data_IF_803602918813
#
_entry.id   IF_803602918813
#
_cell.length_a   1.000
_cell.length_b   1.000
_cell.length_c   1.000
_cell.angle_alpha   90.00
_cell.angle_beta   90.00
_cell.angle_gamma   90.00
#
_symmetry.space_group_name_H-M   'P 1'
#
loop_
_entity.id
_entity.type
_entity.pdbx_description
1 polymer ?
#
# COMPACT_ATOMS: atom_id res chain seq x y z
N UNK A 1 18.81 16.17 -3.48
CA UNK A 1 18.60 16.22 -2.12
C UNK A 1 16.98 16.07 -1.89
N UNK A 2 16.65 15.05 -2.09
CA UNK A 2 15.15 14.80 -1.86
C UNK A 2 15.32 13.78 -0.17
N UNK A 3 14.59 13.79 0.75
CA UNK A 3 14.47 13.10 1.86
C UNK A 3 12.97 12.11 1.62
N UNK A 4 13.32 10.96 1.43
CA UNK A 4 11.79 9.78 1.73
C UNK A 4 11.69 9.41 2.62
N UNK A 5 10.41 9.31 3.27
CA UNK A 5 9.42 8.45 4.59
C UNK A 5 9.57 7.43 3.44
N UNK A 6 9.53 6.28 4.38
CA UNK A 6 8.93 4.93 3.91
C UNK A 6 8.28 4.07 5.08
N UNK A 7 7.05 3.67 5.71
CA UNK A 7 6.74 2.65 6.70
C UNK A 7 7.28 2.05 6.84
N UNK A 8 7.79 0.89 6.60
CA UNK A 8 8.48 0.15 6.52
C UNK A 8 9.58 -0.62 5.27
N UNK A 9 10.74 -1.51 5.41
CA UNK A 9 11.57 -1.95 4.44
C UNK A 9 10.73 -2.80 3.59
N UNK A 10 9.77 -3.90 3.69
CA UNK A 10 8.84 -5.15 3.71
C UNK A 10 7.73 -4.40 3.17
N UNK A 11 7.12 -3.31 3.01
CA UNK A 11 6.36 -2.75 2.58
C UNK A 11 6.05 -2.98 0.90
N UNK A 12 4.73 -3.56 0.44
CA UNK A 12 4.61 -3.46 -0.34
C UNK A 12 4.18 -2.54 -1.11
N UNK A 13 3.66 -1.26 -0.95
CA UNK A 13 2.75 -0.12 -0.94
C UNK A 13 3.79 1.05 -0.60
N UNK A 14 4.55 1.16 0.23
CA UNK A 14 5.68 2.04 1.08
C UNK A 14 6.70 2.01 0.38
N UNK A 15 7.76 0.40 -0.35
CA UNK A 15 8.72 0.41 -0.55
C UNK A 15 8.50 -0.27 -2.31
N UNK A 16 7.95 -1.28 -2.00
CA UNK A 16 8.14 -2.23 -3.40
C UNK A 16 7.28 -1.53 -5.22
N UNK A 17 6.48 -0.58 -4.37
CA UNK A 17 6.06 -0.47 -5.36
C UNK A 17 6.39 1.28 -6.33
N UNK A 18 6.90 1.93 -5.20
CA UNK A 18 7.54 2.80 -5.27
C UNK A 18 9.29 2.84 -5.65
N UNK A 19 9.75 2.09 -5.58
CA UNK A 19 10.94 1.21 -5.91
C UNK A 19 10.46 0.53 -7.74
N UNK A 20 9.58 0.14 -7.42
CA UNK A 20 9.43 -0.42 -9.20
C UNK A 20 8.86 1.01 -10.19
N UNK A 21 7.97 2.20 -9.33
CA UNK A 21 7.41 3.40 -10.33
C UNK A 21 9.00 3.94 -10.56
N UNK A 22 9.84 4.07 -9.44
CA UNK A 22 11.22 4.55 -9.79
C UNK A 22 12.26 4.52 -10.60
N UNK A 23 12.28 2.91 -11.12
CA UNK A 23 13.61 2.27 -11.59
C UNK A 23 13.66 2.66 -12.98
N UNK A 24 12.19 2.62 -13.64
CA UNK A 24 12.75 3.31 -14.96
C UNK A 24 13.32 4.80 -15.23
N UNK A 25 12.92 5.36 -14.51
CA UNK A 25 13.24 7.14 -14.48
C UNK A 25 14.77 7.41 -14.36
N UNK A 26 15.90 6.22 -13.61
CA UNK A 26 17.20 6.65 -12.94
C UNK A 26 18.25 5.26 -13.01
N UNK A 27 18.67 4.79 -13.67
CA UNK A 27 19.63 3.79 -13.80
C UNK A 27 20.60 4.50 -13.11
N UNK A 28 21.20 3.58 -11.92
CA UNK A 28 22.54 4.18 -11.41
C UNK A 28 22.29 5.16 -10.54
N UNK A 29 20.93 6.10 -10.25
CA UNK A 29 21.36 7.28 -9.68
C UNK A 29 20.37 6.96 -8.07
N UNK A 30 20.91 7.54 -7.34
CA UNK A 30 20.36 7.55 -5.69
C UNK A 30 19.35 8.41 -6.27
N UNK A 31 17.91 8.43 -5.78
CA UNK A 31 17.26 9.67 -5.97
C UNK A 31 16.78 10.03 -4.68
N UNK A 32 17.22 9.81 -3.82
CA UNK A 32 17.07 9.89 -2.08
C UNK A 32 18.45 10.04 -1.00
N UNK A 33 18.46 11.57 -0.76
CA UNK A 33 19.92 11.74 -0.07
C UNK A 33 19.57 10.96 1.55
N UNK A 34 18.24 10.68 1.87
CA UNK A 34 18.45 10.30 3.07
C UNK A 34 17.12 9.23 2.89
N UNK A 35 16.62 8.05 3.35
CA UNK A 35 15.67 7.25 3.58
C UNK A 35 15.10 7.02 4.77
N UNK A 36 14.07 7.45 5.12
CA UNK A 36 13.65 7.17 6.97
C UNK A 36 12.51 5.99 7.09
N UNK A 37 12.65 5.42 7.99
CA UNK A 37 11.80 4.14 7.97
C UNK A 37 10.71 5.38 9.36
N UNK A 38 9.40 5.19 9.01
CA UNK A 38 8.58 6.12 10.11
C UNK A 38 7.44 5.38 10.79
N UNK A 39 7.32 3.59 10.59
CA UNK A 39 7.06 2.69 11.51
C UNK A 39 5.56 2.72 10.57
N UNK A 40 4.77 3.73 9.82
CA UNK A 40 3.73 3.57 9.14
C UNK A 40 2.85 4.71 8.40
N UNK A 41 2.25 4.64 7.53
CA UNK A 41 1.61 5.65 6.31
C UNK A 41 1.22 6.91 7.08
N UNK A 42 0.30 6.96 8.32
CA UNK A 42 0.01 8.24 8.42
C UNK A 42 1.08 9.17 9.56
N UNK A 43 2.36 8.12 9.99
CA UNK A 43 3.43 9.10 10.40
C UNK A 43 4.53 9.57 9.19
N UNK A 44 4.83 9.01 7.96
CA UNK A 44 5.17 9.53 7.19
C UNK A 44 4.03 10.52 6.23
N UNK A 45 3.16 10.04 6.16
CA UNK A 45 2.17 11.63 5.54
C UNK A 45 2.81 12.62 6.62
N UNK A 46 2.50 12.59 7.77
CA UNK A 46 2.95 13.04 8.90
C UNK A 46 4.40 14.22 8.90
N UNK A 47 5.19 13.70 8.14
CA UNK A 47 6.86 13.98 8.43
C UNK A 47 6.60 14.69 7.13
N UNK A 48 6.02 14.46 5.97
CA UNK A 48 6.27 15.52 4.82
C UNK A 48 5.32 16.86 4.71
N UNK A 49 3.89 16.82 5.91
CA UNK A 49 3.73 17.63 5.61
C UNK A 49 3.99 18.62 7.06
N UNK A 50 5.09 18.02 7.81
CA UNK A 50 6.01 19.18 8.64
C UNK A 50 7.03 18.69 8.02
N UNK A 51 7.64 18.87 6.93
CA UNK A 51 8.58 19.08 6.13
C UNK A 51 10.18 18.64 6.59
N UNK A 52 9.65 17.70 7.04
CA UNK A 52 10.88 16.44 7.52
C UNK A 52 11.27 15.77 6.52
N UNK A 53 10.60 15.27 5.31
CA UNK A 53 11.03 14.55 4.41
C UNK A 53 10.03 15.47 3.47
N UNK A 54 10.56 14.96 2.07
CA UNK A 54 10.00 15.52 0.41
C UNK A 54 8.77 14.97 -0.05
N UNK A 55 9.15 13.30 0.56
CA UNK A 55 8.30 12.01 -0.51
C UNK A 55 7.63 11.38 0.56
N UNK A 56 7.24 10.48 -0.01
CA UNK A 56 6.28 8.80 0.49
C UNK A 56 5.88 8.35 0.01
N UNK A 57 5.65 7.20 -0.05
CA UNK A 57 4.64 6.65 -0.59
C UNK A 57 3.36 5.83 0.41
N UNK A 58 2.04 5.89 -0.01
CA UNK A 58 0.79 5.23 0.24
C UNK A 58 0.37 4.65 0.07
N UNK A 59 -0.24 3.62 0.70
CA UNK A 59 -1.79 2.75 -0.07
C UNK A 59 -2.71 3.34 -0.20
N UNK A 60 -3.54 2.76 -1.21
CA UNK A 60 -4.49 3.73 -1.65
C UNK A 60 -5.80 3.50 -0.34
N UNK A 61 -6.05 2.99 0.16
CA UNK A 61 -6.62 2.45 1.56
C UNK A 61 -6.83 3.72 2.10
N UNK A 62 -5.40 3.72 2.98
CA UNK A 62 -5.09 4.37 3.77
C UNK A 62 -5.19 6.27 3.50
N UNK A 63 -4.85 6.52 2.35
CA UNK A 63 -5.17 7.75 1.43
C UNK A 63 -6.37 7.84 1.70
N UNK A 64 -7.55 7.09 0.84
CA UNK A 64 -8.78 7.40 0.83
C UNK A 64 -9.53 7.30 1.78
N UNK A 65 -9.47 6.42 3.18
CA UNK A 65 -9.67 7.00 4.31
C UNK A 65 -9.54 8.16 5.24
N UNK A 66 -8.59 8.87 4.98
CA UNK A 66 -7.66 10.19 5.28
C UNK A 66 -9.03 11.38 4.10
N UNK A 67 -9.15 10.76 3.36
CA UNK A 67 -9.67 12.18 2.49
C UNK A 67 -11.40 11.98 3.00
N UNK A 68 -11.58 10.64 3.16
CA UNK A 68 -13.42 10.66 3.82
C UNK A 68 -13.63 11.11 5.13
N UNK A 69 -12.61 10.72 6.08
CA UNK A 69 -12.75 11.04 7.46
C UNK A 69 -11.93 11.81 8.45
N UNK A 70 -11.05 12.12 7.95
CA UNK A 70 -10.16 13.39 8.32
C UNK A 70 -8.94 13.68 6.97
N UNK A 71 -9.30 14.90 6.33
CA UNK A 71 -8.33 15.65 5.00
C UNK A 71 -8.01 16.32 5.61
N UNK A 72 -8.00 17.15 6.60
CA UNK A 72 -7.43 17.81 7.14
C UNK A 72 -5.75 17.26 7.52
N UNK A 73 -5.84 16.10 7.71
CA UNK A 73 -4.18 15.26 7.80
C UNK A 73 -3.50 15.65 6.33
N UNK A 74 -4.29 15.96 5.01
CA UNK A 74 -3.54 15.55 4.23
C UNK A 74 -3.50 17.06 3.29
N UNK A 75 -3.53 18.52 4.51
CA UNK A 75 -3.49 19.68 4.49
C UNK A 75 -1.82 19.84 3.10
N UNK A 76 -1.38 20.79 3.09
CA UNK A 76 -0.39 20.80 2.39
C UNK A 76 0.12 19.40 1.37
N UNK A 77 -0.50 18.95 1.22
CA UNK A 77 0.11 17.23 0.28
C UNK A 77 -0.42 17.50 -1.08
N UNK A 78 0.55 17.40 -1.62
CA UNK A 78 0.01 17.05 -3.28
C UNK A 78 0.47 15.66 -3.46
N UNK A 79 -0.89 14.94 -4.37
CA UNK A 79 -0.39 13.47 -5.29
C UNK A 79 0.46 13.55 -6.26
N UNK A 80 1.95 12.89 -6.28
CA UNK A 80 2.91 13.16 -7.66
C UNK A 80 2.68 12.03 -8.55
N UNK A 81 1.96 11.64 -8.34
CA UNK A 81 1.10 10.28 -9.69
C UNK A 81 1.07 9.02 -8.61
N UNK A 82 1.02 8.00 -9.21
CA UNK A 82 0.42 6.70 -8.33
C UNK A 82 1.42 5.84 -9.12
N UNK A 83 1.32 4.25 -8.47
CA UNK A 83 1.76 3.16 -8.74
C UNK A 83 1.08 2.47 -9.50
N UNK A 84 1.97 0.88 -10.21
CA UNK A 84 1.46 0.25 -10.70
C UNK A 84 0.11 0.02 -9.79
N UNK A 85 -0.81 -0.88 -10.44
CA UNK A 85 -2.27 -1.32 -9.57
C UNK A 85 -1.29 -2.81 -8.50
N UNK A 86 -1.90 -2.70 -7.77
CA UNK A 86 -1.68 -3.92 -7.14
C UNK A 86 -2.40 -4.71 -6.15
N UNK A 87 -3.02 -5.72 -6.18
CA UNK A 87 -4.00 -6.41 -4.77
C UNK A 87 -4.02 -5.72 -3.54
N UNK A 88 -5.34 -5.23 -2.91
CA UNK A 88 -5.74 -4.79 -1.72
C UNK A 88 -4.64 -5.78 -0.99
N UNK A 89 -4.68 -5.64 0.60
CA UNK A 89 -4.35 -6.44 1.54
C UNK A 89 -5.66 -7.76 1.77
N UNK A 90 -4.75 -8.59 1.75
CA UNK A 90 -5.40 -10.27 1.80
C UNK A 90 -6.23 -10.66 3.34
N UNK A 91 -7.55 -10.38 3.92
CA UNK A 91 -7.65 -11.56 4.88
C UNK A 91 -7.12 -13.04 4.69
N UNK A 92 -6.04 -13.41 6.23
CA UNK A 92 -5.59 -14.39 6.00
C UNK A 92 -5.57 -15.40 7.28
N UNK A 93 -5.85 -16.63 6.98
CA UNK A 93 -6.53 -17.48 8.26
C UNK A 93 -5.32 -18.28 8.24
N UNK A 94 -5.40 -19.38 9.64
CA UNK A 94 -4.16 -20.21 10.12
C UNK A 94 -4.69 -21.73 8.68
N UNK A 95 -3.19 -22.48 8.57
CA UNK A 95 -3.27 -23.28 7.43
C UNK A 95 -4.45 -24.25 8.05
N UNK A 96 -4.36 -24.23 9.40
CA UNK A 96 -5.23 -25.54 10.13
C UNK A 96 -6.61 -25.21 9.72
N UNK A 97 -7.44 -24.05 9.25
CA UNK A 97 -8.93 -23.78 8.43
C UNK A 97 -9.41 -25.00 7.58
N UNK A 98 -10.20 -25.51 7.37
CA UNK A 98 -10.62 -26.38 6.37
C UNK A 98 -11.00 -25.19 5.45
N UNK A 99 -11.55 -25.97 3.67
CA UNK A 99 -11.79 -25.17 2.63
C UNK A 99 -13.50 -24.94 3.08
N UNK A 100 -13.73 -25.86 3.65
CA UNK A 100 -15.38 -25.55 4.51
C UNK A 100 -15.43 -23.73 5.33
N UNK A 101 -14.68 -24.09 6.21
CA UNK A 101 -14.32 -22.88 7.39
C UNK A 101 -14.26 -21.85 6.46
N UNK A 102 -12.90 -21.66 5.25
CA UNK A 102 -12.87 -20.55 5.02
C UNK A 102 -13.89 -20.03 3.91
N UNK A 103 -14.79 -20.89 3.29
CA UNK A 103 -15.73 -20.69 2.51
C UNK A 103 -16.96 -19.95 3.73
N UNK A 104 -16.92 -20.52 4.81
CA UNK A 104 -18.47 -20.22 5.72
C UNK A 104 -18.10 -18.69 5.62
N UNK A 105 -16.91 -18.70 6.24
CA UNK A 105 -16.05 -16.60 6.87
C UNK A 105 -16.67 -16.38 5.76
N UNK A 106 -16.23 -16.65 4.31
CA UNK A 106 -15.87 -15.45 3.21
C UNK A 106 -17.85 -15.13 3.13
N UNK A 107 -18.55 -15.84 2.95
CA UNK A 107 -19.65 -15.88 2.78
C UNK A 107 -20.18 -14.92 3.68
N UNK A 108 -20.11 -15.15 5.48
CA UNK A 108 -20.39 -14.64 6.92
C UNK A 108 -20.13 -13.02 6.57
N UNK A 109 -18.80 -12.66 5.74
CA UNK A 109 -18.23 -11.32 5.56
C UNK A 109 -18.72 -10.73 4.74
N UNK A 110 -19.30 -11.02 3.18
CA UNK A 110 -20.00 -10.48 2.21
C UNK A 110 -21.44 -10.16 3.04
N UNK A 111 -22.38 -11.46 3.38
CA UNK A 111 -23.58 -11.38 4.07
C UNK A 111 -23.90 -10.01 4.96
N UNK A 112 -22.46 -10.01 6.13
CA UNK A 112 -22.70 -8.72 6.79
C UNK A 112 -22.28 -7.46 5.87
N UNK A 113 -21.86 -7.36 4.45
CA UNK A 113 -21.72 -5.98 4.00
C UNK A 113 -23.13 -6.09 3.70
N UNK A 114 -24.17 -6.67 3.02
CA UNK A 114 -25.25 -6.73 2.96
C UNK A 114 -26.15 -6.40 3.72
N UNK A 115 -26.03 -6.90 5.15
CA UNK A 115 -27.25 -6.45 6.01
C UNK A 115 -27.18 -5.41 6.58
N UNK A 116 -25.54 -4.81 6.93
CA UNK A 116 -24.80 -3.84 7.36
C UNK A 116 -24.36 -2.71 6.49
N UNK A 117 -25.10 -1.90 5.61
CA UNK A 117 -25.00 -1.26 4.89
C UNK A 117 -23.94 0.01 5.11
N UNK A 118 -24.84 0.14 6.38
CA UNK A 118 -23.60 1.59 6.96
C UNK A 118 -22.08 1.23 7.47
N UNK A 119 -21.94 -0.15 7.93
CA UNK A 119 -21.05 -0.46 7.95
C UNK A 119 -19.80 -0.73 6.72
N UNK A 120 -20.83 -0.93 5.57
CA UNK A 120 -20.31 -1.23 3.77
C UNK A 120 -19.74 0.48 3.51
N UNK A 121 -20.21 1.34 3.84
CA UNK A 121 -20.28 2.46 3.71
C UNK A 121 -18.66 3.70 4.31
N UNK A 122 -18.12 2.88 5.93
CA UNK A 122 -17.70 3.14 6.34
C UNK A 122 -16.43 2.67 6.31
N UNK A 123 -16.53 1.05 5.90
CA UNK A 123 -14.88 0.71 5.38
C UNK A 123 -14.78 1.11 4.46
N UNK A 124 -15.74 1.54 3.43
CA UNK A 124 -15.45 1.95 1.87
C UNK A 124 -15.31 0.59 1.24
N UNK A 125 -16.44 -0.60 2.02
CA UNK A 125 -15.95 -2.03 0.87
C UNK A 125 -17.16 -2.50 0.22
N UNK A 126 -16.51 -2.70 -0.95
CA UNK A 126 -18.22 -3.50 -1.24
C UNK A 126 -18.69 -4.92 -1.35
N UNK A 127 -17.58 -5.59 -1.60
CA UNK A 127 -16.87 -7.04 -1.24
C UNK A 127 -15.92 -7.36 -1.30
N UNK A 128 -16.16 -8.87 -0.48
CA UNK A 128 -15.05 -9.78 -0.32
C UNK A 128 -14.31 -10.16 -1.69
N UNK A 129 -13.93 -10.54 -2.32
CA UNK A 129 -13.11 -11.33 -3.25
C UNK A 129 -12.79 -12.72 -3.12
N UNK A 130 -12.78 -13.71 -3.53
CA UNK A 130 -11.87 -15.29 -3.14
C UNK A 130 -10.42 -14.69 -3.94
N UNK A 131 -9.26 -14.96 -3.30
CA UNK A 131 -7.79 -14.69 -3.67
C UNK A 131 -6.86 -15.95 -3.45
N UNK A 132 -6.52 -15.98 -4.29
CA UNK A 132 -5.05 -17.39 -3.76
C UNK A 132 -3.82 -16.20 -4.69
N UNK A 133 -2.75 -17.19 -4.24
CA UNK A 133 -1.46 -16.93 -4.35
C UNK A 133 -1.10 -16.10 -5.84
N UNK A 134 -2.02 -16.66 -6.67
CA UNK A 134 -1.53 -16.45 -8.32
C UNK A 134 -2.30 -14.54 -8.27
N UNK A 135 -3.12 -14.12 -7.62
CA UNK A 135 -3.22 -13.21 -7.62
C UNK A 135 -1.89 -11.94 -7.27
N UNK A 136 -1.13 -12.27 -6.18
CA UNK A 136 -0.52 -11.40 -5.14
C UNK A 136 1.20 -11.91 -6.33
N UNK A 137 1.40 -13.06 -7.11
CA UNK A 137 2.36 -12.91 -7.62
C UNK A 137 3.30 -11.55 -8.64
N UNK A 138 2.17 -10.62 -8.60
CA UNK A 138 2.91 -9.96 -9.64
C UNK A 138 3.34 -8.97 -8.73
N UNK A 139 3.37 -8.78 -7.59
CA UNK A 139 4.13 -8.12 -6.54
C UNK A 139 5.29 -8.51 -6.72
N UNK A 140 5.52 -9.94 -6.80
CA UNK A 140 7.16 -10.49 -7.25
C UNK A 140 7.54 -9.93 -8.74
N UNK A 141 6.53 -10.05 -9.68
CA UNK A 141 6.94 -9.48 -11.03
C UNK A 141 7.17 -7.89 -10.96
N UNK A 142 6.71 -7.06 -10.06
CA UNK A 142 7.30 -6.21 -9.52
C UNK A 142 9.14 -5.48 -9.32
N UNK A 143 8.98 -6.53 -8.15
CA UNK A 143 10.48 -6.44 -7.54
C UNK A 143 11.26 -6.99 -8.23
N UNK A 144 11.03 -8.26 -9.20
CA UNK A 144 12.11 -8.56 -10.43
C UNK A 144 12.61 -7.57 -11.09
N UNK A 145 11.47 -6.92 -11.98
CA UNK A 145 11.52 -5.85 -12.88
C UNK A 145 12.54 -4.61 -11.93
N UNK A 146 12.21 -3.90 -10.85
CA UNK A 146 12.49 -2.68 -11.00
C UNK A 146 14.67 -3.49 -10.25
N UNK A 147 14.70 -5.20 -9.95
CA UNK A 147 15.93 -5.37 -9.75
C UNK A 147 16.85 -5.49 -11.31
N UNK A 148 15.77 -6.02 -12.14
CA UNK A 148 16.29 -6.33 -14.17
C UNK A 148 16.43 -4.58 -14.05
N UNK A 149 16.44 -3.58 -14.26
CA UNK A 149 16.57 -2.52 -14.54
C UNK A 149 17.64 -1.84 -13.37
N UNK A 150 18.52 -2.61 -12.65
CA UNK A 150 19.36 -2.11 -12.02
C UNK A 150 18.84 -1.44 -10.66
N UNK A 151 17.72 -1.41 -10.39
CA UNK A 151 17.15 -0.34 -8.99
C UNK A 151 17.00 -1.35 -7.63
N UNK A 152 17.87 -2.21 -7.13
CA UNK A 152 16.98 -3.02 -6.43
C UNK A 152 16.81 -2.80 -4.84
N UNK A 153 17.15 -2.00 -4.96
CA UNK A 153 16.92 -0.70 -3.43
C UNK A 153 16.37 0.90 -3.94
N UNK A 154 15.76 1.24 -2.90
CA UNK A 154 15.18 2.99 -2.60
C UNK A 154 16.74 3.20 -2.27
N UNK A 155 17.30 4.24 -3.24
CA UNK A 155 18.24 5.03 -2.50
C UNK A 155 18.30 6.52 -3.16
#
# INVERSE_FOLDING_TARGET
NTRLALNDHDSNSGMNLLRHALAPLGRDSAFFAEVHISGGHLRSLAMVAAGEVELTSVDAVTFGYLQLHAPERLDGLRVLGRSAPSPALPLITSLHWSAAQRRELFEALNLTLIECPHLAATLALKSFLPAGEEHYRILLDYERQAQGWGYPQLR
#
